data_IF_893646428497
#
_entry.id   IF_893646428497
#
_cell.length_a   1.000
_cell.length_b   1.000
_cell.length_c   1.000
_cell.angle_alpha   90.00
_cell.angle_beta   90.00
_cell.angle_gamma   90.00
#
_symmetry.space_group_name_H-M   'P 1'
#
loop_
_entity.id
_entity.type
_entity.pdbx_description
1 polymer ?
#
# COMPACT_ATOMS: atom_id res chain seq x y z
N UNK A 1 24.11 30.15 -34.69
CA UNK A 1 23.13 31.08 -35.33
C UNK A 1 22.27 31.28 -34.41
N UNK A 2 21.86 32.21 -34.15
CA UNK A 2 20.98 32.62 -32.86
C UNK A 2 19.36 32.68 -33.36
N UNK A 3 18.54 32.53 -33.02
CA UNK A 3 16.76 32.44 -33.45
C UNK A 3 16.30 34.09 -33.17
N UNK A 4 16.86 35.24 -33.45
CA UNK A 4 16.68 36.68 -32.96
C UNK A 4 15.07 36.89 -33.28
N UNK A 5 14.78 36.35 -34.74
CA UNK A 5 13.29 36.44 -35.10
C UNK A 5 11.93 36.01 -34.26
N UNK A 6 11.98 34.96 -33.38
CA UNK A 6 11.01 34.23 -33.16
C UNK A 6 10.41 35.61 -32.20
N UNK A 7 9.47 36.32 -31.98
CA UNK A 7 9.10 37.23 -30.61
C UNK A 7 8.50 36.05 -29.75
N UNK A 8 9.04 37.08 -28.47
CA UNK A 8 9.17 36.26 -27.23
C UNK A 8 7.72 36.32 -27.13
N UNK A 9 7.08 34.82 -26.66
CA UNK A 9 5.92 34.34 -26.00
C UNK A 9 5.44 35.05 -24.93
N UNK A 10 3.94 35.62 -25.24
CA UNK A 10 3.41 36.73 -24.09
C UNK A 10 3.10 35.51 -22.96
N UNK A 11 4.17 36.02 -21.96
CA UNK A 11 4.91 35.26 -20.65
C UNK A 11 6.48 34.91 -19.94
N UNK A 12 6.49 35.16 -21.25
CA UNK A 12 8.09 34.58 -20.84
C UNK A 12 9.26 35.12 -20.57
N UNK A 13 8.47 36.79 -20.36
CA UNK A 13 9.49 37.98 -20.00
C UNK A 13 9.43 37.80 -18.27
N UNK A 14 8.55 37.88 -17.99
CA UNK A 14 8.60 37.63 -16.61
C UNK A 14 9.37 36.75 -15.80
N UNK A 15 9.62 35.54 -16.59
CA UNK A 15 10.14 34.04 -16.00
C UNK A 15 8.66 33.29 -15.46
N UNK A 16 8.02 34.04 -15.68
CA UNK A 16 6.35 33.51 -15.43
C UNK A 16 5.73 32.98 -16.42
N UNK A 17 6.64 31.64 -17.22
CA UNK A 17 6.38 30.28 -17.41
C UNK A 17 4.52 30.36 -16.70
N UNK A 18 3.66 30.64 -17.49
CA UNK A 18 2.05 30.60 -17.09
C UNK A 18 1.82 29.32 -16.29
N UNK A 19 2.64 28.67 -15.87
CA UNK A 19 1.93 27.51 -15.40
C UNK A 19 2.37 27.41 -13.53
N UNK A 20 2.10 26.39 -12.65
CA UNK A 20 2.00 26.35 -11.41
C UNK A 20 3.41 26.42 -10.98
N UNK A 21 3.60 27.24 -9.79
CA UNK A 21 4.85 27.40 -9.33
C UNK A 21 5.68 26.28 -9.17
N UNK A 22 7.14 25.93 -9.13
CA UNK A 22 7.47 25.11 -8.34
C UNK A 22 7.24 24.71 -7.27
N UNK A 23 7.44 25.41 -6.44
CA UNK A 23 7.17 25.06 -4.88
C UNK A 23 5.05 24.29 -4.58
N UNK A 24 4.62 24.49 -5.38
CA UNK A 24 3.24 24.27 -5.72
C UNK A 24 3.65 22.99 -6.22
N UNK A 25 4.22 22.63 -7.29
CA UNK A 25 4.50 21.07 -8.02
C UNK A 25 4.63 20.50 -7.20
N UNK A 26 5.78 21.12 -5.86
CA UNK A 26 6.76 20.30 -4.53
C UNK A 26 5.87 19.55 -4.47
N UNK A 27 4.91 20.64 -3.67
CA UNK A 27 3.79 20.48 -2.69
C UNK A 27 2.60 19.11 -2.96
N UNK A 28 2.54 19.57 -4.19
CA UNK A 28 1.42 18.30 -4.84
C UNK A 28 1.47 17.09 -4.94
N UNK A 29 3.16 16.89 -5.26
CA UNK A 29 3.80 15.71 -5.86
C UNK A 29 4.28 14.86 -4.33
N UNK A 30 4.78 15.85 -3.36
CA UNK A 30 4.30 15.42 -2.04
C UNK A 30 3.30 14.63 -1.38
N UNK A 31 2.04 15.89 -1.93
CA UNK A 31 1.34 15.22 -1.04
C UNK A 31 0.36 13.90 -1.72
N UNK A 32 0.21 13.88 -2.97
CA UNK A 32 0.25 12.20 -3.74
C UNK A 32 0.78 11.16 -3.69
N UNK A 33 2.44 11.38 -2.95
CA UNK A 33 2.84 10.74 -2.93
C UNK A 33 2.59 10.20 -1.13
N UNK A 34 2.59 10.73 -0.28
CA UNK A 34 1.51 10.77 1.29
C UNK A 34 0.30 10.07 0.90
N UNK A 35 -0.39 10.29 0.16
CA UNK A 35 -1.70 9.94 -0.06
C UNK A 35 -1.50 8.15 -0.31
N UNK A 36 -0.87 8.10 -1.45
CA UNK A 36 -0.69 6.92 -2.28
C UNK A 36 -0.50 5.97 -1.38
N UNK A 37 0.68 6.10 -0.53
CA UNK A 37 1.52 5.64 0.56
C UNK A 37 0.77 5.24 1.99
N UNK A 38 -0.33 6.26 2.25
CA UNK A 38 -1.31 6.00 3.59
C UNK A 38 -2.61 5.18 2.29
N UNK A 39 -2.75 5.01 1.07
CA UNK A 39 -3.64 4.11 0.69
C UNK A 39 -3.01 2.83 0.93
N UNK A 40 -2.01 2.77 0.11
CA UNK A 40 -1.27 1.21 0.10
C UNK A 40 -1.12 0.87 1.55
N UNK A 41 -1.18 1.51 2.93
CA UNK A 41 -1.06 0.94 4.31
C UNK A 41 -2.52 0.47 4.35
N UNK A 42 -3.74 1.07 4.18
CA UNK A 42 -4.36 1.05 4.01
C UNK A 42 -5.23 -0.63 3.72
N UNK A 43 -4.87 -0.45 2.58
CA UNK A 43 -5.06 -1.73 1.57
C UNK A 43 -4.58 -3.09 2.38
N UNK A 44 -3.10 -2.84 2.77
CA UNK A 44 -2.30 -3.84 3.24
C UNK A 44 -2.74 -4.33 4.77
N UNK A 45 -3.66 -3.23 5.07
CA UNK A 45 -4.12 -3.58 6.79
C UNK A 45 -5.56 -4.16 6.60
N UNK A 46 -6.49 -4.07 5.88
CA UNK A 46 -7.41 -4.47 5.07
C UNK A 46 -7.42 -5.68 5.00
N UNK A 47 -6.32 -6.20 3.90
CA UNK A 47 -6.02 -7.55 3.27
C UNK A 47 -5.33 -9.00 4.87
N UNK A 48 -4.77 -7.78 5.45
CA UNK A 48 -4.40 -8.88 6.62
C UNK A 48 -5.43 -8.91 7.61
N UNK A 49 -6.64 -7.86 7.95
CA UNK A 49 -7.40 -8.46 8.65
C UNK A 49 -8.75 -9.32 7.82
N UNK A 50 -8.93 -9.48 6.62
CA UNK A 50 -9.86 -10.38 6.00
C UNK A 50 -8.76 -11.35 5.93
N UNK A 51 -6.98 -11.71 6.18
CA UNK A 51 -6.39 -13.18 5.96
C UNK A 51 -7.68 -13.45 7.11
N UNK A 52 -7.11 -13.16 8.44
CA UNK A 52 -7.20 -13.30 9.65
C UNK A 52 -8.78 -14.02 10.25
N UNK A 53 -9.68 -12.52 9.54
CA UNK A 53 -10.79 -13.34 9.75
C UNK A 53 -11.47 -14.83 8.55
N UNK A 54 -10.53 -15.05 7.58
CA UNK A 54 -10.79 -16.36 7.21
C UNK A 54 -10.17 -17.05 8.01
N UNK A 55 -9.16 -17.18 8.56
CA UNK A 55 -8.58 -17.88 9.16
C UNK A 55 -9.24 -18.07 10.42
N UNK A 56 -10.11 -17.74 11.63
CA UNK A 56 -10.69 -17.58 12.47
C UNK A 56 -12.05 -18.48 12.12
N UNK A 57 -12.46 -17.88 10.76
CA UNK A 57 -14.02 -18.94 10.30
C UNK A 57 -13.59 -20.43 10.37
N UNK A 58 -12.24 -20.31 9.55
CA UNK A 58 -12.01 -21.70 9.18
C UNK A 58 -11.64 -22.67 10.27
N UNK A 59 -11.60 -22.44 11.33
CA UNK A 59 -10.73 -22.61 12.93
C UNK A 59 -11.53 -23.82 13.25
N UNK A 60 -10.69 -25.34 13.77
CA UNK A 60 -11.24 -26.64 13.61
C UNK A 60 -11.91 -26.19 15.07
N UNK A 61 -12.90 -26.80 15.79
CA UNK A 61 -14.31 -27.40 16.60
C UNK A 61 -13.14 -27.14 18.37
N UNK A 62 -13.21 -26.22 19.25
CA UNK A 62 -12.50 -26.08 20.04
C UNK A 62 -11.10 -25.11 20.30
N UNK A 63 -11.06 -24.82 19.19
CA UNK A 63 -10.10 -23.52 19.09
C UNK A 63 -10.75 -22.23 18.92
N UNK A 64 -9.91 -21.55 20.32
CA UNK A 64 -9.94 -19.94 20.38
C UNK A 64 -10.34 -18.96 19.54
N UNK A 65 -10.54 -17.77 18.87
CA UNK A 65 -10.08 -17.10 17.94
C UNK A 65 -8.82 -16.19 18.01
N UNK A 66 -8.17 -16.17 19.19
CA UNK A 66 -7.25 -15.66 20.01
C UNK A 66 -5.77 -16.49 19.97
N UNK A 67 -6.34 -17.58 19.52
CA UNK A 67 -5.35 -18.94 19.00
C UNK A 67 -4.78 -19.06 17.74
N UNK A 68 -5.66 -18.74 17.23
CA UNK A 68 -5.52 -18.37 15.66
C UNK A 68 -3.99 -17.63 14.55
N UNK A 69 -3.48 -17.80 14.48
CA UNK A 69 -2.41 -16.60 13.70
C UNK A 69 -2.21 -17.21 12.31
N UNK A 70 -2.24 -16.06 11.44
CA UNK A 70 -2.12 -15.72 9.74
C UNK A 70 -0.50 -15.32 9.71
N UNK A 71 0.23 -16.45 9.16
CA UNK A 71 1.59 -16.08 8.43
C UNK A 71 1.54 -15.95 7.27
N UNK A 72 2.26 -14.95 6.70
CA UNK A 72 2.60 -14.51 5.37
C UNK A 72 3.51 -15.20 4.53
N UNK A 73 3.30 -16.34 3.77
CA UNK A 73 4.35 -17.09 3.00
C UNK A 73 4.26 -16.46 1.38
N UNK A 74 5.77 -16.03 0.91
CA UNK A 74 6.31 -15.41 -0.12
C UNK A 74 5.93 -16.82 -1.16
N UNK A 75 5.75 -18.07 -1.05
CA UNK A 75 5.72 -18.91 -2.34
C UNK A 75 5.39 -20.18 -1.58
N UNK A 76 4.00 -20.50 -2.47
CA UNK A 76 3.15 -20.12 -3.10
C UNK A 76 2.77 -18.57 -2.70
N UNK A 77 2.34 -17.53 -3.24
CA UNK A 77 2.19 -16.10 -2.15
C UNK A 77 0.82 -16.47 -1.66
N UNK A 78 0.41 -16.08 -0.59
CA UNK A 78 -0.45 -16.32 0.31
C UNK A 78 -0.23 -15.98 1.35
N UNK A 79 -1.63 -16.70 2.43
CA UNK A 79 -1.84 -16.43 3.65
C UNK A 79 -2.15 -17.53 4.11
N UNK A 80 -1.14 -18.51 5.00
CA UNK A 80 -1.08 -19.66 6.02
C UNK A 80 -1.98 -19.40 7.50
N UNK A 81 -2.77 -20.39 7.58
CA UNK A 81 -3.26 -20.49 8.78
C UNK A 81 -3.00 -21.11 9.48
N UNK A 82 -2.46 -20.88 10.83
CA UNK A 82 -1.37 -21.74 11.86
C UNK A 82 -2.52 -21.72 13.15
N UNK A 83 -2.90 -23.28 13.62
CA UNK A 83 -4.14 -23.72 14.69
C UNK A 83 -2.91 -24.21 15.86
N UNK A 84 -3.01 -24.28 16.97
CA UNK A 84 -2.17 -25.15 18.11
C UNK A 84 -3.10 -26.08 17.83
N UNK A 85 -2.57 -27.23 17.65
CA UNK A 85 -2.64 -28.76 18.13
C UNK A 85 -3.07 -28.99 19.11
N UNK A 86 -3.89 -30.18 19.15
CA UNK A 86 -4.55 -30.44 20.99
C UNK A 86 -3.53 -30.96 21.64
N UNK A 87 -2.44 -30.84 21.15
CA UNK A 87 -1.42 -31.89 21.52
C UNK A 87 0.11 -30.92 21.78
N UNK A 88 -0.16 -29.40 21.18
CA UNK A 88 1.07 -28.32 21.26
C UNK A 88 1.82 -28.34 20.06
N UNK A 89 1.85 -29.20 19.38
CA UNK A 89 2.41 -29.22 17.98
C UNK A 89 1.59 -28.91 16.94
N UNK A 90 1.56 -27.52 16.81
CA UNK A 90 0.68 -26.39 15.78
C UNK A 90 0.64 -27.43 14.60
N UNK A 91 -0.88 -27.58 14.09
CA UNK A 91 -1.15 -28.47 12.78
C UNK A 91 -1.14 -26.92 11.92
N UNK A 92 -0.09 -27.16 10.77
CA UNK A 92 -0.35 -26.11 9.98
C UNK A 92 -1.63 -26.26 8.85
N UNK A 93 -1.93 -26.02 8.40
CA UNK A 93 -3.03 -26.61 6.54
C UNK A 93 -2.30 -25.69 6.12
N UNK A 94 -2.05 -26.55 4.69
CA UNK A 94 -1.70 -25.80 3.20
C UNK A 94 -2.54 -24.77 2.49
#
# INVERSE_FOLDING_TARGET
>A
MSWSWVPPRPGEEDGSDGGPSPALRTAVTVLVVLLTGALVAYYLTVGVRQAENRCVAQRPAGVSANQVESRWRWWPPGTECVYPAADGAGVRTA
#
